data_IF_319427995707
#
_entry.id   IF_319427995707
#
_cell.length_a   1.000
_cell.length_b   1.000
_cell.length_c   1.000
_cell.angle_alpha   90.00
_cell.angle_beta   90.00
_cell.angle_gamma   90.00
#
_symmetry.space_group_name_H-M   'P 1'
#
loop_
_entity.id
_entity.type
_entity.pdbx_description
1 polymer ?
#
# COMPACT_ATOMS: atom_id res chain seq x y z
N UNK A 1 -0.82 17.41 -18.19
CA UNK A 1 -0.64 16.27 -17.44
C UNK A 1 0.13 15.09 -18.64
N UNK A 2 0.74 13.96 -17.54
CA UNK A 2 1.42 13.39 -18.12
C UNK A 2 0.98 12.74 -19.21
N UNK A 3 1.19 11.68 -20.32
CA UNK A 3 0.63 11.08 -20.86
C UNK A 3 0.53 9.73 -19.94
N UNK A 4 -0.82 8.64 -20.19
CA UNK A 4 -0.71 7.80 -19.06
C UNK A 4 0.07 6.61 -19.70
N UNK A 5 0.82 5.71 -18.89
CA UNK A 5 1.51 5.11 -18.96
C UNK A 5 1.02 3.57 -19.92
N UNK A 6 -0.33 3.36 -19.25
CA UNK A 6 -1.16 2.48 -19.81
C UNK A 6 -2.71 2.95 -19.79
N UNK A 7 -3.73 2.09 -20.73
CA UNK A 7 -5.07 2.89 -20.99
C UNK A 7 -5.85 1.23 -20.91
N UNK A 8 -6.96 1.75 -20.12
CA UNK A 8 -7.62 0.55 -20.20
C UNK A 8 -9.05 1.12 -20.71
N UNK A 9 -9.50 0.46 -21.95
CA UNK A 9 -11.03 0.90 -22.40
C UNK A 9 -12.30 -0.04 -21.43
N UNK A 10 -13.52 0.66 -21.06
CA UNK A 10 -14.29 0.20 -20.59
C UNK A 10 -15.40 0.43 -21.62
N UNK A 11 -16.38 -0.62 -22.72
CA UNK A 11 -17.17 -0.53 -23.34
C UNK A 11 -18.44 -0.23 -22.65
N UNK A 12 -19.39 0.77 -22.70
CA UNK A 12 -20.42 0.76 -21.95
C UNK A 12 -21.64 0.76 -23.35
N UNK A 13 -22.96 0.76 -22.90
CA UNK A 13 -23.97 1.18 -23.89
C UNK A 13 -23.68 3.16 -23.88
N UNK A 14 -23.64 3.42 -23.13
CA UNK A 14 -23.18 4.82 -23.22
C UNK A 14 -22.20 5.44 -24.02
N UNK A 15 -21.18 4.47 -24.60
CA UNK A 15 -20.08 4.43 -25.33
C UNK A 15 -18.72 3.83 -24.77
N UNK A 16 -17.72 4.00 -24.81
CA UNK A 16 -16.50 3.43 -24.26
C UNK A 16 -15.77 4.87 -23.76
N UNK A 17 -15.72 4.07 -22.50
CA UNK A 17 -14.82 5.18 -21.43
C UNK A 17 -13.32 4.43 -21.43
N UNK A 18 -12.39 5.50 -21.19
CA UNK A 18 -11.01 5.10 -20.86
C UNK A 18 -10.70 5.42 -19.24
N UNK A 19 -9.92 4.36 -18.55
CA UNK A 19 -9.02 4.49 -17.47
C UNK A 19 -7.71 4.74 -17.89
N UNK A 20 -7.15 5.94 -17.99
CA UNK A 20 -5.81 6.15 -17.94
C UNK A 20 -4.49 5.97 -16.91
N UNK A 21 -3.73 5.35 -16.45
CA UNK A 21 -2.94 5.36 -15.21
C UNK A 21 -1.57 5.94 -15.78
N UNK A 22 -1.52 6.57 -14.47
CA UNK A 22 -0.26 7.31 -14.55
C UNK A 22 0.75 7.03 -13.34
N UNK A 23 2.37 7.29 -13.31
CA UNK A 23 2.84 6.88 -12.63
C UNK A 23 2.84 8.29 -11.75
N UNK A 24 2.72 8.36 -10.68
CA UNK A 24 2.88 9.87 -9.83
C UNK A 24 4.34 10.14 -9.55
N UNK A 25 5.28 10.62 -10.24
CA UNK A 25 6.35 10.83 -9.78
C UNK A 25 6.82 11.88 -9.09
N UNK A 26 5.84 12.77 -8.42
CA UNK A 26 5.93 14.04 -6.90
C UNK A 26 5.32 13.13 -6.23
N UNK A 27 5.14 12.30 -6.00
CA UNK A 27 4.17 11.51 -5.33
C UNK A 27 5.56 11.57 -3.52
N UNK A 28 4.56 12.64 -2.76
CA UNK A 28 4.79 12.96 -1.52
C UNK A 28 5.56 11.63 -0.60
N UNK A 29 6.45 11.47 0.40
CA UNK A 29 6.21 10.52 1.09
C UNK A 29 5.34 10.33 1.79
N UNK A 30 4.65 8.92 1.90
CA UNK A 30 3.33 8.89 2.28
C UNK A 30 3.48 9.46 3.82
N UNK A 31 2.43 10.22 4.25
CA UNK A 31 2.23 10.43 5.46
C UNK A 31 1.65 9.63 6.21
N UNK A 32 2.42 8.44 7.18
CA UNK A 32 1.58 7.95 8.12
C UNK A 32 1.08 8.06 9.04
N UNK A 33 1.42 9.35 9.41
CA UNK A 33 1.26 10.04 11.26
C UNK A 33 -0.41 9.97 11.51
N UNK A 34 -1.38 9.36 10.56
CA UNK A 34 -2.58 9.52 10.86
C UNK A 34 -3.30 8.14 10.71
N UNK A 35 -2.65 7.27 10.68
CA UNK A 35 -3.09 5.77 9.94
C UNK A 35 -2.58 4.59 10.68
N UNK A 36 -1.50 5.06 11.35
CA UNK A 36 -0.89 4.25 12.72
C UNK A 36 0.49 3.31 12.39
N UNK A 37 0.88 2.86 11.08
CA UNK A 37 1.87 1.92 11.12
C UNK A 37 2.88 2.42 11.26
N UNK A 38 3.42 1.59 11.75
CA UNK A 38 5.57 1.62 11.82
C UNK A 38 6.46 0.57 11.27
N UNK A 39 7.20 1.27 10.40
CA UNK A 39 8.51 -0.10 9.72
C UNK A 39 9.56 0.52 10.05
N UNK A 40 10.67 -0.09 10.79
CA UNK A 40 12.25 0.04 11.01
C UNK A 40 12.64 -0.88 10.05
N UNK A 41 13.66 0.06 9.30
CA UNK A 41 14.43 -0.83 8.19
C UNK A 41 15.92 -0.86 8.91
N UNK A 42 16.89 -1.44 8.65
CA UNK A 42 18.00 -1.73 9.73
C UNK A 42 19.74 -1.01 8.67
N UNK A 43 18.91 -0.43 7.36
CA UNK A 43 19.98 -0.05 6.55
C UNK A 43 19.65 1.48 6.20
N UNK A 44 20.35 2.33 6.57
CA UNK A 44 20.13 4.01 6.08
C UNK A 44 18.62 4.27 6.03
N UNK A 45 17.83 3.37 5.01
CA UNK A 45 16.24 3.70 5.18
C UNK A 45 15.83 3.78 6.51
N UNK A 46 15.30 4.68 7.11
CA UNK A 46 14.64 5.19 8.18
C UNK A 46 12.94 5.12 7.77
N UNK A 47 12.16 4.97 7.85
CA UNK A 47 10.68 5.27 8.55
C UNK A 47 10.35 5.35 10.11
N UNK A 48 9.89 6.54 9.85
CA UNK A 48 9.18 6.59 11.46
C UNK A 48 8.33 8.22 11.79
N UNK A 49 6.80 7.71 12.01
CA UNK A 49 6.94 8.04 13.41
C UNK A 49 5.46 7.12 14.13
N UNK A 50 4.87 6.47 14.78
CA UNK A 50 5.03 7.45 16.24
C UNK A 50 4.91 6.99 17.82
N UNK A 51 5.94 5.26 17.71
CA UNK A 51 6.27 5.48 18.85
C UNK A 51 7.73 5.36 19.93
N UNK A 52 8.17 7.15 19.75
CA UNK A 52 8.99 7.03 20.49
C UNK A 52 10.36 6.33 21.10
N UNK A 53 10.21 5.68 22.21
CA UNK A 53 11.21 5.01 22.70
C UNK A 53 11.46 3.53 22.22
N UNK A 54 10.08 3.08 21.65
CA UNK A 54 10.29 1.94 20.95
C UNK A 54 10.96 2.01 19.52
N UNK A 55 10.74 3.21 19.00
CA UNK A 55 11.34 2.88 17.78
C UNK A 55 12.97 3.18 17.91
N UNK A 56 14.00 3.48 18.85
CA UNK A 56 15.25 3.67 19.18
C UNK A 56 15.43 1.75 20.12
N UNK A 57 14.76 1.64 20.43
CA UNK A 57 14.91 0.47 21.02
C UNK A 57 15.02 -0.66 19.61
N UNK A 58 14.07 -0.32 18.57
CA UNK A 58 14.63 -1.55 17.88
C UNK A 58 15.81 -0.92 16.72
N UNK A 59 15.93 0.08 16.86
CA UNK A 59 17.29 0.92 15.90
C UNK A 59 18.10 0.05 16.43
N UNK A 60 18.45 0.43 17.87
CA UNK A 60 20.12 0.03 19.05
C UNK A 60 19.99 -1.53 18.53
N UNK A 61 18.38 -2.20 18.61
CA UNK A 61 18.92 -3.72 18.40
C UNK A 61 19.40 -4.22 16.98
N UNK A 62 18.48 -3.69 15.96
CA UNK A 62 18.80 -3.74 14.83
C UNK A 62 20.53 -3.36 14.47
N UNK A 63 20.71 -2.52 14.82
CA UNK A 63 22.09 -1.85 14.44
C UNK A 63 23.03 -3.01 14.60
N UNK A 64 23.01 -3.45 16.63
CA UNK A 64 23.59 -4.80 16.21
C UNK A 64 23.59 -5.87 15.42
N UNK A 65 22.51 -6.21 14.80
CA UNK A 65 22.37 -7.67 13.96
C UNK A 65 22.60 -7.33 12.59
N UNK A 66 22.03 -5.89 11.93
CA UNK A 66 22.21 -6.03 10.56
C UNK A 66 23.57 -5.73 9.92
N UNK A 67 24.55 -5.21 10.57
CA UNK A 67 25.78 -5.08 10.89
C UNK A 67 26.30 -6.25 10.29
N UNK A 68 26.89 -7.10 9.56
CA UNK A 68 27.90 -7.99 9.10
C UNK A 68 29.55 -7.84 10.57
N UNK A 69 28.79 -7.70 12.40
CA UNK A 69 29.67 -7.44 13.26
C UNK A 69 30.13 -8.40 14.29
N UNK A 70 31.13 -8.79 13.10
CA UNK A 70 32.05 -10.17 14.09
C UNK A 70 32.54 -9.31 15.24
N UNK A 71 32.12 -8.55 16.15
CA UNK A 71 32.12 -7.96 17.32
C UNK A 71 31.21 -8.52 18.27
N UNK A 72 30.01 -8.74 17.91
CA UNK A 72 28.97 -9.72 18.66
C UNK A 72 29.24 -10.82 18.98
N UNK A 73 29.53 -11.21 20.57
CA UNK A 73 29.57 -12.81 21.35
C UNK A 73 28.17 -13.65 20.89
N UNK A 74 28.48 -14.60 20.64
CA UNK A 74 27.55 -15.46 20.64
C UNK A 74 26.11 -15.52 21.52
N UNK A 75 26.23 -15.61 22.74
CA UNK A 75 25.34 -15.32 23.34
C UNK A 75 24.68 -14.16 23.20
N UNK A 76 24.99 -12.66 22.46
CA UNK A 76 24.02 -11.69 22.49
C UNK A 76 23.42 -11.99 21.03
N UNK A 77 23.64 -12.70 20.49
CA UNK A 77 22.68 -12.84 19.34
C UNK A 77 21.19 -12.99 19.81
N UNK A 78 20.11 -12.30 18.90
CA UNK A 78 18.73 -12.61 19.51
C UNK A 78 18.46 -12.96 17.77
N UNK A 79 17.25 -13.87 18.25
CA UNK A 79 16.49 -14.21 16.82
C UNK A 79 15.36 -12.96 16.82
N UNK A 80 14.79 -12.83 15.31
CA UNK A 80 13.72 -11.70 15.14
C UNK A 80 12.73 -12.10 16.34
N UNK A 81 12.59 -13.23 16.17
CA UNK A 81 11.24 -13.81 17.38
C UNK A 81 11.64 -13.54 18.76
N UNK A 82 12.65 -13.56 18.95
CA UNK A 82 12.79 -13.02 20.47
C UNK A 82 12.83 -11.70 20.78
N UNK A 83 12.93 -10.80 19.46
CA UNK A 83 13.11 -9.68 19.89
C UNK A 83 11.36 -8.76 19.79
N UNK A 84 10.55 -9.48 18.96
CA UNK A 84 9.00 -9.48 18.90
C UNK A 84 8.43 -10.01 19.53
N UNK A 85 8.96 -10.77 20.58
CA UNK A 85 8.49 -11.15 21.70
C UNK A 85 8.69 -9.92 22.71
N UNK A 86 9.61 -9.68 23.05
CA UNK A 86 9.93 -8.53 23.87
C UNK A 86 9.42 -7.22 23.37
N UNK A 87 9.08 -6.83 22.32
CA UNK A 87 8.86 -5.93 21.89
C UNK A 87 6.89 -5.52 22.54
N UNK A 88 6.57 -6.85 22.43
CA UNK A 88 5.15 -7.18 22.51
C UNK A 88 4.47 -7.00 24.11
N UNK A 89 5.91 -7.72 24.86
CA UNK A 89 5.97 -7.42 26.75
C UNK A 89 5.82 -6.08 27.10
N UNK A 90 6.77 -5.20 26.51
CA UNK A 90 7.55 -4.21 26.95
C UNK A 90 6.87 -3.16 26.39
N UNK A 91 6.15 -2.90 25.24
CA UNK A 91 5.87 -1.76 24.62
C UNK A 91 3.94 -2.04 24.00
N UNK A 92 3.40 -3.42 24.66
CA UNK A 92 2.37 -3.63 24.03
C UNK A 92 2.42 -4.10 22.36
N UNK A 93 3.54 -3.73 21.69
CA UNK A 93 2.94 -3.95 20.32
C UNK A 93 2.28 -5.20 19.85
N UNK A 94 1.69 -5.15 19.04
CA UNK A 94 0.72 -6.09 17.87
C UNK A 94 1.10 -6.25 16.56
N UNK A 95 1.24 -7.56 16.29
CA UNK A 95 0.90 -7.34 14.28
C UNK A 95 2.95 -8.01 14.02
N UNK A 96 3.62 -7.58 14.90
CA UNK A 96 5.03 -7.97 14.56
C UNK A 96 5.44 -8.91 13.89
N UNK A 97 6.21 -8.50 12.15
CA UNK A 97 6.84 -9.35 11.19
C UNK A 97 8.03 -8.78 11.19
N UNK A 98 8.83 -9.59 10.59
CA UNK A 98 10.09 -9.52 10.14
C UNK A 98 10.06 -9.33 8.84
N UNK A 99 10.76 -8.35 8.45
CA UNK A 99 11.09 -7.71 7.05
C UNK A 99 12.08 -8.28 6.63
N UNK A 100 12.34 -8.77 5.33
CA UNK A 100 12.97 -8.98 4.33
C UNK A 100 13.30 -8.05 3.13
N UNK A 101 14.59 -8.03 2.98
CA UNK A 101 14.60 -7.43 1.40
C UNK A 101 15.24 -8.52 0.43
N UNK A 102 14.58 -8.90 -0.74
CA UNK A 102 14.94 -9.82 -1.21
C UNK A 102 14.98 -9.15 -2.97
N UNK A 103 16.33 -9.06 -3.62
CA UNK A 103 16.61 -8.74 -4.74
C UNK A 103 15.79 -7.22 -4.35
N UNK A 104 15.36 -6.33 -5.36
CA UNK A 104 14.67 -4.88 -4.89
C UNK A 104 13.51 -5.36 -4.50
N UNK A 105 13.02 -6.08 -3.74
CA UNK A 105 11.51 -6.09 -2.99
C UNK A 105 11.70 -6.35 -1.65
N UNK A 106 11.11 -5.40 -0.68
CA UNK A 106 10.72 -5.72 0.70
C UNK A 106 9.78 -6.83 1.17
N UNK A 107 9.41 -7.51 1.88
CA UNK A 107 8.18 -8.39 2.36
C UNK A 107 8.39 -8.50 3.63
N UNK A 108 7.45 -8.97 3.97
CA UNK A 108 7.00 -9.48 5.40
C UNK A 108 6.59 -10.81 5.79
N UNK A 109 6.93 -11.27 6.53
CA UNK A 109 6.76 -12.84 7.59
C UNK A 109 7.18 -12.86 9.06
N UNK A 110 6.72 -14.33 9.50
CA UNK A 110 6.77 -14.26 10.80
C UNK A 110 8.32 -14.25 11.40
N UNK A 111 8.37 -13.49 12.06
CA UNK A 111 9.62 -13.53 13.08
C UNK A 111 10.24 -14.69 12.84
N UNK A 112 11.68 -14.85 12.32
CA UNK A 112 12.39 -16.17 12.25
C UNK A 112 13.03 -16.29 14.14
N UNK A 113 12.96 -17.61 14.20
CA UNK A 113 13.69 -18.11 15.04
C UNK A 113 15.04 -18.75 15.29
N UNK A 114 15.45 -18.41 14.06
CA UNK A 114 17.12 -18.62 14.46
C UNK A 114 17.97 -16.72 14.37
N UNK A 115 18.67 -17.57 15.22
CA UNK A 115 19.17 -16.58 16.36
C UNK A 115 20.65 -15.97 15.44
N UNK A 116 20.72 -16.48 14.70
CA UNK A 116 22.05 -16.24 13.72
C UNK A 116 21.75 -16.01 12.50
N UNK A 117 20.17 -16.24 11.92
CA UNK A 117 19.69 -15.17 11.13
C UNK A 117 19.97 -13.51 11.32
N UNK A 118 20.69 -12.92 9.92
CA UNK A 118 20.65 -11.65 9.35
C UNK A 118 18.82 -10.71 10.35
N UNK A 119 18.48 -9.86 10.32
CA UNK A 119 17.69 -9.10 10.53
C UNK A 119 17.95 -7.72 9.45
N UNK A 120 17.03 -7.56 8.70
CA UNK A 120 16.71 -6.61 7.74
C UNK A 120 15.62 -5.66 7.97
N UNK A 121 14.86 -5.79 8.70
CA UNK A 121 13.67 -5.04 9.52
C UNK A 121 12.84 -5.57 10.59
N UNK A 122 12.34 -4.61 11.06
CA UNK A 122 10.88 -5.22 11.50
C UNK A 122 9.79 -4.12 11.36
N UNK A 123 8.37 -4.53 11.11
CA UNK A 123 7.08 -3.99 11.04
C UNK A 123 6.04 -4.47 12.21
N UNK A 124 5.17 -3.24 12.60
CA UNK A 124 4.39 -3.47 13.56
C UNK A 124 3.33 -2.77 13.48
N UNK A 125 1.78 -3.22 13.73
CA UNK A 125 0.34 -2.88 13.68
C UNK A 125 0.25 -2.30 15.13
N UNK A 126 -0.57 -0.59 14.93
CA UNK A 126 -1.45 -0.04 16.19
C UNK A 126 -2.12 -1.28 16.86
N UNK A 127 -2.21 -0.81 17.67
CA UNK A 127 -2.99 -2.13 19.11
C UNK A 127 -4.23 -2.16 18.64
N UNK A 128 -4.81 -1.21 17.79
CA UNK A 128 -6.31 -1.57 17.61
C UNK A 128 -6.73 -2.18 16.29
N UNK A 129 -5.34 -2.60 15.60
CA UNK A 129 -6.12 -2.98 14.37
C UNK A 129 -6.43 -4.43 14.29
N UNK A 130 -7.72 -4.47 13.68
CA UNK A 130 -8.33 -5.43 13.58
C UNK A 130 -8.04 -6.88 13.44
N UNK A 131 -6.82 -6.83 12.17
CA UNK A 131 -6.06 -7.89 11.48
C UNK A 131 -4.77 -7.37 11.33
N UNK A 132 -4.19 -7.52 12.70
CA UNK A 132 -2.51 -6.95 13.13
C UNK A 132 -1.45 -7.02 11.78
N UNK A 133 -1.41 -8.49 11.32
CA UNK A 133 -0.16 -9.34 10.41
C UNK A 133 -0.78 -8.80 9.36
N UNK A 134 -2.09 -8.81 8.48
CA UNK A 134 -2.10 -8.48 7.94
C UNK A 134 -2.38 -6.65 7.29
N UNK A 135 -2.22 -5.80 8.29
CA UNK A 135 -2.10 -4.42 8.58
C UNK A 135 -0.48 -4.67 8.26
N UNK A 136 0.03 -5.10 8.61
CA UNK A 136 1.58 -5.16 8.91
C UNK A 136 2.15 -5.34 7.69
N UNK A 137 1.71 -6.26 6.62
CA UNK A 137 2.01 -6.80 5.39
C UNK A 137 1.93 -5.88 4.61
N UNK A 138 0.25 -5.03 4.34
CA UNK A 138 0.12 -3.80 3.75
C UNK A 138 0.97 -2.66 3.70
N UNK A 139 1.14 -2.50 4.66
CA UNK A 139 2.41 -1.29 5.32
C UNK A 139 3.53 -1.32 4.56
N UNK A 140 4.02 -2.83 4.49
CA UNK A 140 5.64 -3.25 4.17
C UNK A 140 5.18 -2.94 2.53
N UNK A 141 4.28 -3.43 1.72
CA UNK A 141 3.74 -3.71 0.54
C UNK A 141 3.67 -2.23 0.00
N UNK A 142 2.89 -1.17 0.82
CA UNK A 142 3.41 0.30 0.51
C UNK A 142 3.97 1.27 0.20
N UNK A 143 5.12 0.23 1.05
CA UNK A 143 6.31 0.93 1.08
C UNK A 143 7.22 0.53 0.43
N UNK A 144 7.07 -1.16 -0.23
CA UNK A 144 7.75 -1.44 -1.54
C UNK A 144 7.47 -0.98 -2.42
N UNK A 145 6.30 -0.63 -2.97
CA UNK A 145 5.38 0.33 -4.25
C UNK A 145 6.23 1.19 -4.25
N UNK A 146 6.23 2.16 -2.73
CA UNK A 146 6.90 3.29 -2.97
C UNK A 146 8.32 3.55 -3.26
N UNK A 147 9.16 2.58 -2.86
CA UNK A 147 10.52 2.60 -2.80
C UNK A 147 10.95 1.91 -3.91
N UNK A 148 9.82 1.70 -5.15
CA UNK A 148 10.44 0.98 -6.26
C UNK A 148 9.80 1.91 -7.26
N UNK A 149 8.93 3.18 -7.02
CA UNK A 149 8.40 4.07 -8.38
C UNK A 149 6.79 3.41 -8.22
N UNK A 150 6.44 2.65 -7.64
CA UNK A 150 5.12 2.53 -8.17
C UNK A 150 4.13 3.05 -7.39
N UNK A 151 4.14 3.88 -7.59
CA UNK A 151 3.12 5.29 -7.17
C UNK A 151 1.81 5.19 -8.58
N UNK A 152 0.65 4.87 -8.42
CA UNK A 152 -0.37 5.11 -9.14
C UNK A 152 -1.32 6.04 -9.35
N UNK A 153 -2.17 6.98 -10.07
CA UNK A 153 -3.19 7.36 -10.10
C UNK A 153 -3.83 6.90 -11.36
N UNK A 154 -5.03 7.63 -11.78
CA UNK A 154 -5.92 7.23 -12.83
C UNK A 154 -6.69 8.87 -12.99
N UNK A 155 -7.27 8.72 -14.31
CA UNK A 155 -7.97 9.39 -15.07
C UNK A 155 -8.65 8.47 -15.66
N UNK A 156 -10.23 8.57 -15.16
CA UNK A 156 -11.32 8.21 -16.05
C UNK A 156 -12.17 9.07 -16.94
N UNK A 157 -11.74 9.12 -18.23
CA UNK A 157 -12.17 9.92 -19.45
C UNK A 157 -13.57 9.16 -20.03
N UNK A 158 -15.10 9.62 -20.34
CA UNK A 158 -15.94 9.36 -20.78
C UNK A 158 -16.09 9.60 -22.41
N UNK A 159 -16.74 9.01 -22.57
CA UNK A 159 -16.48 8.91 -24.44
C UNK A 159 -16.57 10.36 -25.33
N UNK A 160 -16.91 11.33 -24.45
CA UNK A 160 -17.21 13.03 -24.84
C UNK A 160 -16.05 13.41 -24.54
N UNK A 161 -14.95 12.81 -24.29
CA UNK A 161 -13.49 13.29 -23.46
C UNK A 161 -13.31 14.15 -22.44
N UNK A 162 -14.65 14.40 -21.69
CA UNK A 162 -14.94 14.84 -20.25
C UNK A 162 -14.51 13.56 -19.43
N UNK A 163 -13.36 14.52 -18.54
CA UNK A 163 -13.10 13.43 -17.10
C UNK A 163 -14.49 13.20 -16.41
N UNK A 164 -14.39 12.74 -15.82
CA UNK A 164 -15.53 12.20 -14.75
C UNK A 164 -14.89 12.15 -13.28
N UNK A 165 -13.59 11.74 -13.37
CA UNK A 165 -12.67 11.36 -12.30
C UNK A 165 -11.56 11.31 -11.96
N UNK A 166 -10.55 11.49 -11.30
CA UNK A 166 -9.47 10.99 -11.07
C UNK A 166 -8.94 10.85 -9.33
N UNK A 167 -8.33 9.93 -9.25
CA UNK A 167 -7.66 9.16 -8.16
C UNK A 167 -6.55 9.41 -8.04
N UNK A 168 -5.94 9.64 -6.76
CA UNK A 168 -3.97 9.59 -7.10
C UNK A 168 -4.23 9.35 -5.56
N UNK A 169 -3.92 8.27 -5.27
CA UNK A 169 -3.88 7.76 -3.88
C UNK A 169 -3.14 6.40 -3.88
N UNK A 170 -2.17 6.30 -2.65
CA UNK A 170 -1.40 5.05 -2.13
C UNK A 170 -1.82 4.53 -1.31
N UNK A 171 -1.79 3.47 -2.09
CA UNK A 171 -2.92 2.18 -2.27
C UNK A 171 -2.65 0.98 -0.82
N UNK A 172 -3.42 0.94 0.01
CA UNK A 172 -3.31 -0.09 0.97
C UNK A 172 -4.87 0.14 1.29
N UNK A 173 -5.46 -0.57 0.72
CA UNK A 173 -7.19 -0.83 1.03
C UNK A 173 -6.93 -2.35 2.49
N UNK A 174 -6.64 -1.86 3.58
CA UNK A 174 -6.60 -2.71 4.96
C UNK A 174 -7.44 -3.67 4.66
N UNK A 175 -8.01 -4.23 3.94
CA UNK A 175 -9.44 -5.32 4.04
C UNK A 175 -9.24 -5.90 2.82
N UNK A 176 -8.21 -5.87 1.96
CA UNK A 176 -8.33 -6.44 0.20
C UNK A 176 -7.44 -7.36 0.71
N UNK A 177 -7.93 -9.02 0.14
CA UNK A 177 -7.41 -10.02 0.61
C UNK A 177 -5.76 -10.17 -0.67
N UNK A 178 -4.79 -10.35 -0.09
CA UNK A 178 -3.30 -10.30 -0.74
C UNK A 178 -3.61 -11.65 -1.72
N UNK A 179 -3.22 -11.16 -2.96
CA UNK A 179 -3.26 -12.43 -4.10
C UNK A 179 -1.73 -11.95 -5.17
N UNK A 180 -0.70 -12.91 -5.09
CA UNK A 180 0.78 -12.34 -5.33
C UNK A 180 1.19 -11.98 -7.08
N UNK A 181 -0.30 -11.72 -7.64
CA UNK A 181 -0.42 -11.24 -8.91
C UNK A 181 -0.32 -9.61 -9.44
N UNK A 182 -0.23 -9.05 -8.50
CA UNK A 182 -0.36 -7.20 -9.08
C UNK A 182 0.20 -6.28 -7.69
N UNK A 183 0.86 -5.47 -7.79
CA UNK A 183 0.57 -4.07 -6.56
C UNK A 183 -1.00 -4.06 -6.52
N UNK A 184 -1.32 -4.61 -5.01
CA UNK A 184 -3.09 -5.09 -4.82
C UNK A 184 -3.61 -3.61 -4.92
N UNK A 185 -3.07 -2.76 -4.85
CA UNK A 185 -2.69 -1.67 -5.39
C UNK A 185 -3.25 -1.27 -6.43
N UNK A 186 -3.63 -1.73 -7.41
CA UNK A 186 -4.29 -1.59 -8.85
C UNK A 186 -5.40 -1.92 -8.82
N UNK A 187 -5.55 -2.94 -9.00
CA UNK A 187 -6.68 -3.52 -8.60
C UNK A 187 -8.33 -3.26 -8.22
N UNK A 188 -8.19 -2.73 -7.00
CA UNK A 188 -9.30 -2.25 -6.51
C UNK A 188 -9.77 -0.45 -6.95
N UNK A 189 -8.43 -0.09 -7.35
CA UNK A 189 -8.48 1.17 -8.22
C UNK A 189 -9.45 1.23 -10.01
N UNK A 190 -9.22 0.17 -10.29
CA UNK A 190 -9.71 0.03 -11.66
C UNK A 190 -10.98 -0.40 -11.33
N UNK A 191 -11.16 -1.15 -10.24
CA UNK A 191 -12.63 -1.95 -9.72
C UNK A 191 -13.63 -0.53 -9.43
N UNK A 192 -12.86 0.53 -8.80
CA UNK A 192 -13.81 1.49 -8.18
C UNK A 192 -14.05 2.24 -10.02
N UNK A 193 -12.84 2.79 -10.07
CA UNK A 193 -13.11 3.56 -12.09
C UNK A 193 -14.03 2.89 -12.93
N UNK A 194 -14.04 1.73 -12.98
CA UNK A 194 -14.75 0.54 -13.35
C UNK A 194 -16.77 1.09 -12.69
N UNK A 195 -16.85 0.57 -11.63
CA UNK A 195 -17.86 1.25 -11.14
C UNK A 195 -18.51 2.10 -11.91
N UNK A 196 -17.82 3.51 -11.13
CA UNK A 196 -18.08 4.92 -11.47
C UNK A 196 -18.36 5.18 -13.06
N UNK A 197 -17.75 4.10 -14.28
CA UNK A 197 -18.15 4.58 -15.60
C UNK A 197 -19.26 3.93 -16.01
N UNK A 198 -19.82 2.87 -15.11
CA UNK A 198 -21.01 2.26 -14.77
C UNK A 198 -22.18 2.84 -14.35
N UNK A 199 -22.19 3.49 -13.51
CA UNK A 199 -22.70 4.62 -13.22
C UNK A 199 -22.70 5.97 -13.64
N UNK A 200 -21.87 6.43 -14.36
CA UNK A 200 -22.07 7.80 -15.24
C UNK A 200 -22.78 7.05 -16.61
N UNK A 201 -22.35 5.77 -16.79
CA UNK A 201 -23.14 5.71 -18.40
C UNK A 201 -24.70 5.30 -17.95
N UNK A 202 -25.33 4.90 -16.62
CA UNK A 202 -26.17 4.36 -16.45
C UNK A 202 -27.12 5.97 -16.57
N UNK A 203 -26.40 6.79 -15.85
CA UNK A 203 -26.71 8.59 -15.69
C UNK A 203 -27.27 8.92 -17.02
N UNK A 204 -26.15 9.11 -17.85
CA UNK A 204 -26.35 9.56 -19.49
C UNK A 204 -27.81 8.47 -20.44
N UNK A 205 -27.69 7.55 -19.78
CA UNK A 205 -28.99 6.70 -20.67
C UNK A 205 -30.11 7.14 -20.21
N UNK A 206 -30.29 7.39 -18.69
CA UNK A 206 -31.25 7.87 -18.22
C UNK A 206 -31.81 9.12 -18.92
N UNK A 207 -31.12 10.04 -19.06
CA UNK A 207 -30.80 11.58 -19.51
C UNK A 207 -31.45 11.74 -20.96
N UNK A 208 -30.76 11.45 -21.74
CA UNK A 208 -31.55 10.78 -23.32
C UNK A 208 -33.02 9.95 -23.34
N UNK A 209 -33.18 9.20 -22.33
CA UNK A 209 -34.35 8.51 -22.97
C UNK A 209 -35.50 9.49 -21.58
N UNK A 210 -35.18 10.68 -20.76
CA UNK A 210 -36.14 12.11 -20.54
C UNK A 210 -36.52 12.73 -21.60
N UNK A 211 -34.84 12.90 -21.84
CA UNK A 211 -34.99 14.03 -23.48
C UNK A 211 -36.20 13.28 -24.24
N UNK A 212 -35.88 12.22 -24.62
CA UNK A 212 -36.34 11.82 -25.86
C UNK A 212 -37.68 11.61 -25.56
N UNK A 213 -38.17 11.39 -24.64
CA UNK A 213 -39.93 11.45 -24.02
C UNK A 213 -40.19 12.68 -24.08
N UNK A 214 -39.46 13.62 -23.76
CA UNK A 214 -39.97 14.95 -23.67
C UNK A 214 -40.33 15.75 -25.20
N UNK A 215 -39.43 15.06 -26.27
CA UNK A 215 -39.75 15.30 -27.62
C UNK A 215 -40.73 15.08 -28.28
N UNK A 216 -40.68 13.60 -27.37
CA UNK A 216 -41.96 12.94 -28.42
C UNK A 216 -43.88 13.43 -27.68
N UNK A 217 -43.62 14.17 -26.48
CA UNK A 217 -45.10 14.44 -25.87
C UNK A 217 -45.04 16.11 -26.57
N UNK A 218 -43.93 16.91 -27.76
CA UNK A 218 -44.40 18.01 -28.07
C UNK A 218 -44.38 17.86 -29.25
N UNK A 219 -44.62 16.69 -30.02
CA UNK A 219 -45.38 16.33 -31.54
C UNK A 219 -46.40 16.05 -31.35
#
# INVERSE_FOLDING_TARGET
MLAPFDKIAITTPAGTYVIGLHYDLDAAVPDYTDDGGFVYLGDTRTISAQLGDAAHDVAALLQRHSATNDSLWEHQHRSAAAIARYLRLAHGLTGVQQVHHNGDRYHCEEPSTNRHAGIDGLAWSPADAPQPADYTRGLVATYDAWANGEVYGYTLTAPDDREIHSCWDFYTDPDEPFTGDGPLGLGYMIREARAEAYNDAATRIAQANTAGAGVIGLI
#
